data_IF_598081231164
#
_entry.id   IF_598081231164
#
_cell.length_a   1.000
_cell.length_b   1.000
_cell.length_c   1.000
_cell.angle_alpha   90.00
_cell.angle_beta   90.00
_cell.angle_gamma   90.00
#
_symmetry.space_group_name_H-M   'P 1'
#
loop_
_entity.id
_entity.type
_entity.pdbx_description
1 polymer ?
#
# COMPACT_ATOMS: atom_id res chain seq x y z
N UNK A 1 5.83 15.71 15.34
CA UNK A 1 5.90 14.73 15.75
C UNK A 1 4.92 13.76 14.79
N UNK A 2 5.85 12.72 14.28
CA UNK A 2 5.83 12.19 12.87
C UNK A 2 4.15 11.08 13.32
N UNK A 3 3.27 11.41 13.01
CA UNK A 3 1.91 10.82 13.25
C UNK A 3 2.18 9.31 13.10
N UNK A 4 1.13 8.39 14.14
CA UNK A 4 1.17 6.88 13.72
C UNK A 4 0.61 6.77 12.28
N UNK A 5 0.57 5.18 12.39
CA UNK A 5 -0.15 4.81 10.87
C UNK A 5 -1.63 4.70 10.71
N UNK A 6 -1.60 5.59 9.30
CA UNK A 6 -2.96 6.24 9.11
C UNK A 6 -4.06 5.16 8.14
N UNK A 7 -5.43 5.13 8.80
CA UNK A 7 -6.09 3.75 7.90
C UNK A 7 -5.86 3.80 6.92
N UNK A 8 -6.06 4.65 6.12
CA UNK A 8 -6.15 4.67 4.52
C UNK A 8 -4.82 4.22 3.67
N UNK A 9 -3.50 4.52 4.51
CA UNK A 9 -2.47 4.24 4.35
C UNK A 9 -2.44 2.74 4.24
N UNK A 10 -3.02 2.25 5.32
CA UNK A 10 -2.50 0.58 6.07
C UNK A 10 -3.61 -0.13 5.18
N UNK A 11 -4.95 0.46 4.50
CA UNK A 11 -5.80 -0.35 3.09
C UNK A 11 -4.64 -0.13 2.43
N UNK A 12 -4.54 0.76 1.64
CA UNK A 12 -4.18 0.40 -0.10
C UNK A 12 -2.46 -0.30 0.60
N UNK A 13 -1.86 -0.10 1.14
CA UNK A 13 -0.70 -0.83 1.26
C UNK A 13 -0.89 -2.27 1.97
N UNK A 14 -1.48 -2.77 2.26
CA UNK A 14 -2.21 -4.27 2.78
C UNK A 14 -2.84 -4.31 1.55
N UNK A 15 -3.42 -4.14 0.85
CA UNK A 15 -4.00 -4.08 -0.62
C UNK A 15 -3.10 -4.77 -1.61
N UNK A 16 -2.62 -4.11 -2.18
CA UNK A 16 -1.32 -4.44 -3.08
C UNK A 16 -0.50 -5.60 -1.84
N UNK A 17 0.10 -6.38 -1.05
CA UNK A 17 0.44 -6.84 -0.44
C UNK A 17 -0.82 -8.60 -0.95
N UNK A 18 -2.06 -8.31 -0.47
CA UNK A 18 -3.05 -9.09 -0.58
C UNK A 18 -2.74 -9.69 -2.02
N UNK A 19 -2.98 -9.07 -3.04
CA UNK A 19 -2.91 -8.82 -4.32
C UNK A 19 -1.47 -9.58 -5.44
N UNK A 20 -0.28 -9.52 -4.41
CA UNK A 20 1.02 -9.67 -4.53
C UNK A 20 1.31 -11.01 -4.45
N UNK A 21 0.46 -11.90 -3.61
CA UNK A 21 0.53 -12.82 -2.40
C UNK A 21 2.30 -12.94 -2.01
N UNK A 22 2.82 -11.40 -1.47
CA UNK A 22 3.64 -11.66 -1.26
C UNK A 22 4.14 -11.74 0.24
N UNK A 23 5.15 -11.55 0.89
CA UNK A 23 5.77 -11.29 2.27
C UNK A 23 6.08 -12.54 2.93
N UNK A 24 6.39 -12.33 4.17
CA UNK A 24 6.76 -13.67 5.56
C UNK A 24 5.63 -14.19 5.65
N UNK A 25 6.19 -15.58 6.49
CA UNK A 25 4.73 -16.31 6.73
C UNK A 25 3.78 -15.84 7.63
N UNK A 26 4.10 -14.03 8.50
CA UNK A 26 3.13 -13.38 9.23
C UNK A 26 1.55 -13.13 8.08
N UNK A 27 2.17 -12.41 7.11
CA UNK A 27 1.71 -12.60 6.06
C UNK A 27 0.86 -13.64 5.22
N UNK A 28 1.69 -14.45 4.80
CA UNK A 28 0.38 -15.55 4.60
C UNK A 28 -0.55 -16.17 5.38
N UNK A 29 -0.15 -15.44 6.67
CA UNK A 29 -1.24 -16.07 7.71
C UNK A 29 -2.30 -15.38 7.74
N UNK A 30 -1.92 -13.87 7.33
CA UNK A 30 -3.06 -13.03 7.90
C UNK A 30 -4.09 -12.82 6.06
N UNK A 31 -3.08 -13.15 5.15
CA UNK A 31 -3.97 -13.77 3.60
C UNK A 31 -5.31 -14.79 4.16
N UNK A 32 -4.42 -15.74 4.36
CA UNK A 32 -5.37 -17.06 4.98
C UNK A 32 -6.69 -16.99 5.61
N UNK A 33 -6.29 -15.88 6.71
CA UNK A 33 -7.51 -15.49 7.54
C UNK A 33 -8.62 -14.35 6.94
N UNK A 34 -7.77 -13.65 6.25
CA UNK A 34 -9.04 -12.66 5.55
C UNK A 34 -9.45 -12.66 4.02
N UNK A 35 -8.80 -13.39 3.58
CA UNK A 35 -9.43 -14.05 2.05
C UNK A 35 -10.46 -14.64 1.86
N UNK A 36 -11.11 -15.65 3.36
CA UNK A 36 -12.13 -16.00 3.38
C UNK A 36 -13.65 -15.08 3.36
N UNK A 37 -13.42 -14.45 4.54
CA UNK A 37 -14.24 -13.32 4.88
C UNK A 37 -14.36 -11.99 3.91
N UNK A 38 -13.51 -11.53 2.89
CA UNK A 38 -14.02 -10.26 2.03
C UNK A 38 -15.05 -10.73 1.32
N UNK A 39 -16.05 -9.38 1.65
CA UNK A 39 -17.26 -9.59 0.63
C UNK A 39 -16.86 -8.98 -1.21
N UNK A 40 -17.35 -9.24 -2.06
CA UNK A 40 -17.30 -9.11 -3.31
C UNK A 40 -17.07 -7.04 -3.63
N UNK A 41 -17.55 -6.83 -2.32
CA UNK A 41 -17.62 -4.91 -2.66
C UNK A 41 -16.40 -4.64 -2.43
N UNK A 42 -15.21 -5.27 -1.96
CA UNK A 42 -13.95 -5.23 -2.17
C UNK A 42 -13.26 -4.89 -3.44
N UNK A 43 -14.03 -5.23 -4.32
CA UNK A 43 -12.87 -6.01 -6.26
C UNK A 43 -13.00 -4.06 -6.93
N UNK A 44 -13.61 -3.36 -6.78
CA UNK A 44 -13.81 -1.98 -7.05
C UNK A 44 -12.50 -1.13 -6.84
N UNK A 45 -12.29 -1.56 -5.31
CA UNK A 45 -10.81 -0.76 -4.67
C UNK A 45 -9.31 -1.74 -5.59
N UNK A 46 -9.28 -2.78 -5.74
CA UNK A 46 -8.23 -3.32 -6.82
C UNK A 46 -8.31 -2.81 -7.59
N UNK A 47 -9.14 -2.21 -8.65
CA UNK A 47 -8.93 -1.63 -9.92
C UNK A 47 -8.09 -0.01 -10.13
N UNK A 48 -8.55 0.57 -8.42
CA UNK A 48 -7.81 1.61 -7.81
C UNK A 48 -6.72 1.47 -7.24
N UNK A 49 -6.06 0.60 -7.07
CA UNK A 49 -4.87 -0.21 -6.45
C UNK A 49 -4.53 -1.62 -6.89
N UNK A 50 -3.45 -1.40 -7.90
CA UNK A 50 -3.13 -2.33 -8.66
C UNK A 50 -1.99 -3.31 -7.48
N UNK A 51 -1.71 -4.41 -7.88
CA UNK A 51 -0.66 -5.10 -6.93
C UNK A 51 0.54 -4.16 -7.26
N UNK A 52 1.09 -3.69 -8.40
CA UNK A 52 2.19 -2.69 -8.47
C UNK A 52 1.91 -1.22 -9.76
N UNK A 53 2.56 -0.69 -9.16
CA UNK A 53 2.97 0.66 -9.99
C UNK A 53 1.28 1.77 -9.40
N UNK A 54 1.39 2.49 -10.46
CA UNK A 54 0.66 3.85 -9.63
C UNK A 54 -0.68 3.58 -9.09
N UNK A 55 -0.89 4.34 -7.85
CA UNK A 55 -2.15 4.55 -7.41
C UNK A 55 -2.78 5.66 -7.44
N UNK A 56 -3.98 6.43 -6.80
CA UNK A 56 -4.38 7.68 -7.02
C UNK A 56 -3.80 8.48 -5.44
N UNK A 57 -3.74 9.15 -5.82
CA UNK A 57 -3.08 9.88 -4.95
C UNK A 57 -4.46 10.66 -3.60
N UNK A 58 -5.27 10.78 -4.22
CA UNK A 58 -6.67 11.25 -3.33
C UNK A 58 -7.53 10.15 -2.16
N UNK A 59 -7.11 8.81 -2.73
CA UNK A 59 -6.87 7.32 -1.78
C UNK A 59 -6.11 7.52 -0.48
N UNK A 60 -5.09 8.87 -0.16
CA UNK A 60 -4.20 9.20 1.20
C UNK A 60 -4.17 10.44 1.30
N UNK A 61 -5.53 10.60 2.23
CA UNK A 61 -5.54 12.13 2.80
C UNK A 61 -4.85 11.93 3.55
N UNK A 62 -4.54 13.69 4.25
CA UNK A 62 -3.20 14.06 5.45
C UNK A 62 -4.03 13.46 6.54
N UNK A 63 -3.28 12.86 7.55
CA UNK A 63 -3.73 12.87 9.01
C UNK A 63 -5.31 12.55 9.20
N UNK A 64 -5.92 11.80 8.52
CA UNK A 64 -7.52 11.48 9.12
C UNK A 64 -7.07 10.17 9.72
N UNK A 65 -8.24 9.85 10.26
CA UNK A 65 -9.32 9.04 11.32
C UNK A 65 -10.06 8.03 10.04
N UNK A 66 -10.20 7.13 9.91
CA UNK A 66 -11.09 6.25 8.59
C UNK A 66 -12.56 6.82 8.41
N UNK A 67 -12.93 7.16 8.86
CA UNK A 67 -14.27 7.88 8.78
C UNK A 67 -14.07 9.42 7.92
N UNK A 68 -13.35 10.19 8.71
CA UNK A 68 -12.75 11.55 7.76
C UNK A 68 -12.28 11.52 7.00
N UNK A 69 -11.06 10.25 6.62
CA UNK A 69 -10.37 10.04 5.76
C UNK A 69 -11.31 9.75 4.18
N UNK A 70 -12.76 8.20 4.58
CA UNK A 70 -13.81 8.39 3.65
C UNK A 70 -14.39 9.50 2.99
N UNK A 71 -14.94 10.33 3.84
CA UNK A 71 -15.62 11.57 3.25
C UNK A 71 -14.51 12.71 2.74
N UNK A 72 -13.54 12.88 3.02
CA UNK A 72 -12.30 13.44 1.97
C UNK A 72 -12.67 12.91 0.67
N UNK A 73 -12.45 11.35 0.73
CA UNK A 73 -12.62 10.45 -0.42
C UNK A 73 -13.44 10.92 -1.79
N UNK A 74 -14.46 10.72 -0.61
CA UNK A 74 -16.30 11.00 -1.52
C UNK A 74 -16.35 12.26 -2.14
N UNK A 75 -15.67 13.65 -0.91
CA UNK A 75 -15.86 14.89 -1.78
C UNK A 75 -14.50 15.39 -2.29
N UNK A 76 -14.12 13.93 -3.39
CA UNK A 76 -12.84 14.58 -3.82
C UNK A 76 -13.04 15.45 -5.02
N UNK A 77 -12.63 16.72 -5.30
CA UNK A 77 -12.69 17.54 -6.37
C UNK A 77 -12.78 16.56 -7.62
N UNK A 78 -13.57 17.17 -8.84
CA UNK A 78 -13.81 15.81 -9.86
C UNK A 78 -12.50 16.41 -11.06
N UNK A 79 -11.94 17.57 -10.78
CA UNK A 79 -10.47 17.75 -10.86
C UNK A 79 -9.20 16.77 -10.78
N UNK A 80 -9.04 16.77 -9.07
CA UNK A 80 -8.31 15.75 -9.09
C UNK A 80 -8.64 14.38 -9.16
N UNK A 81 -10.22 13.65 -9.13
CA UNK A 81 -10.44 12.78 -9.77
C UNK A 81 -9.94 12.33 -11.12
N UNK A 82 -10.51 13.33 -11.96
CA UNK A 82 -9.97 13.06 -13.46
C UNK A 82 -8.58 13.15 -13.53
N UNK A 83 -7.44 13.78 -12.75
CA UNK A 83 -6.15 13.93 -12.49
C UNK A 83 -5.67 12.45 -12.39
N UNK A 84 -6.20 12.34 -11.41
CA UNK A 84 -5.55 10.55 -10.69
C UNK A 84 -6.04 9.32 -11.70
N UNK A 85 -7.03 9.24 -12.56
CA UNK A 85 -7.86 8.31 -13.25
C UNK A 85 -7.04 8.83 -14.45
N UNK A 86 -6.72 10.19 -15.16
CA UNK A 86 -6.01 10.35 -15.99
C UNK A 86 -3.97 9.35 -15.81
N UNK A 87 -3.71 9.13 -14.72
CA UNK A 87 -2.47 8.95 -14.72
C UNK A 87 -2.31 7.65 -14.70
N UNK A 88 -3.51 7.02 -13.75
CA UNK A 88 -3.88 5.80 -13.79
C UNK A 88 -4.37 4.68 -15.24
N UNK A 89 -5.02 5.55 -16.10
CA UNK A 89 -4.98 5.58 -17.16
C UNK A 89 -3.71 5.05 -18.64
N UNK A 90 -2.37 5.92 -17.97
CA UNK A 90 -1.05 5.96 -18.48
C UNK A 90 -0.53 4.26 -18.41
N UNK A 91 -0.77 3.60 -17.11
CA UNK A 91 -0.83 1.99 -16.81
C UNK A 91 -1.76 1.39 -17.02
N UNK A 92 -2.59 1.41 -17.15
CA UNK A 92 -3.99 0.37 -17.82
C UNK A 92 -5.36 1.00 -18.03
N UNK A 93 -6.17 0.28 -19.50
CA UNK A 93 -7.20 0.73 -19.87
C UNK A 93 -7.85 1.10 -18.85
N UNK A 94 -8.84 2.19 -18.80
CA UNK A 94 -9.55 2.45 -17.47
C UNK A 94 -11.01 1.69 -17.98
N UNK A 95 -11.65 0.81 -16.72
CA UNK A 95 -12.62 0.33 -17.02
C UNK A 95 -14.13 1.50 -17.00
N UNK A 96 -15.22 1.30 -17.27
CA UNK A 96 -16.45 1.88 -17.54
C UNK A 96 -16.38 2.66 -15.60
N UNK A 97 -16.49 1.67 -15.42
CA UNK A 97 -16.80 2.45 -13.68
C UNK A 97 -15.41 3.03 -13.34
N UNK A 98 -14.19 3.06 -13.67
CA UNK A 98 -12.94 3.85 -13.14
C UNK A 98 -13.35 5.47 -14.15
N UNK A 99 -14.14 5.27 -15.37
CA UNK A 99 -14.44 6.33 -15.84
C UNK A 99 -15.29 7.03 -15.26
N UNK A 100 -16.61 6.61 -14.71
CA UNK A 100 -17.58 7.08 -13.83
C UNK A 100 -16.99 7.75 -12.41
N UNK A 101 -15.83 7.05 -12.27
CA UNK A 101 -15.51 7.70 -10.86
C UNK A 101 -14.61 8.91 -11.30
N UNK A 102 -13.76 9.05 -12.45
CA UNK A 102 -13.15 10.46 -12.59
C UNK A 102 -14.27 11.56 -13.03
N UNK A 103 -15.31 11.08 -13.33
CA UNK A 103 -16.38 12.07 -13.40
C UNK A 103 -17.13 12.56 -12.40
N UNK A 104 -16.34 11.97 -11.53
CA UNK A 104 -17.62 12.04 -10.20
C UNK A 104 -19.02 11.56 -9.98
N UNK A 105 -19.20 10.81 -10.48
CA UNK A 105 -20.64 9.68 -10.99
C UNK A 105 -21.14 9.26 -9.69
N UNK A 106 -22.01 9.79 -8.77
CA UNK A 106 -23.05 9.23 -7.67
C UNK A 106 -22.47 7.85 -7.19
N UNK A 107 -23.32 7.07 -8.49
CA UNK A 107 -23.11 5.59 -8.10
C UNK A 107 -21.82 5.03 -8.44
N UNK A 108 -20.57 5.33 -8.91
CA UNK A 108 -18.98 5.24 -8.56
C UNK A 108 -18.64 5.44 -7.47
N UNK A 109 -18.83 6.63 -7.01
CA UNK A 109 -18.23 7.12 -5.34
C UNK A 109 -19.28 6.45 -4.30
N UNK A 110 -20.17 5.88 -4.29
CA UNK A 110 -21.17 5.24 -3.15
C UNK A 110 -20.10 3.94 -3.32
N UNK A 111 -19.85 2.94 -4.55
CA UNK A 111 -19.32 1.74 -4.45
C UNK A 111 -17.91 1.87 -4.12
N UNK A 112 -17.26 3.28 -4.52
CA UNK A 112 -15.58 3.25 -3.58
C UNK A 112 -15.83 3.08 -2.06
N UNK A 113 -16.80 4.16 -1.64
CA UNK A 113 -16.50 4.25 0.12
C UNK A 113 -17.04 2.81 0.42
N UNK A 114 -18.24 2.02 -0.34
CA UNK A 114 -18.37 0.63 0.15
C UNK A 114 -17.46 -0.27 -0.22
N UNK A 115 -16.35 -0.58 -1.07
CA UNK A 115 -15.03 -1.03 -1.32
C UNK A 115 -14.17 -0.77 0.21
N UNK A 116 -13.94 0.41 -0.04
CA UNK A 116 -12.53 0.75 1.41
C UNK A 116 -13.32 0.75 2.30
N UNK A 117 -14.84 0.97 2.81
CA UNK A 117 -15.13 0.27 3.95
C UNK A 117 -15.18 -1.28 4.89
N UNK A 118 -15.61 -1.90 3.62
CA UNK A 118 -15.35 -3.42 3.59
C UNK A 118 -14.57 -3.94 3.27
N UNK A 119 -13.14 -3.50 2.84
CA UNK A 119 -12.04 -4.01 2.79
C UNK A 119 -11.32 -4.08 3.94
N UNK A 120 -11.51 -2.86 4.78
CA UNK A 120 -10.91 -1.92 6.17
C UNK A 120 -11.22 -3.08 7.42
N UNK A 121 -12.81 -2.63 7.12
CA UNK A 121 -13.49 -3.61 8.33
C UNK A 121 -12.80 -5.00 8.53
N UNK A 122 -12.87 -5.89 7.02
CA UNK A 122 -12.27 -7.10 7.30
C UNK A 122 -10.76 -7.12 7.57
N UNK A 123 -9.88 -6.80 6.40
CA UNK A 123 -8.21 -7.08 6.60
C UNK A 123 -7.17 -5.98 7.70
N UNK A 124 -8.11 -4.70 8.13
CA UNK A 124 -7.36 -4.07 8.67
C UNK A 124 -7.65 -3.91 10.16
N UNK A 125 -9.35 -3.47 10.35
CA UNK A 125 -9.80 -3.42 12.12
C UNK A 125 -9.16 -4.32 12.88
N UNK A 126 -9.26 -5.51 12.27
CA UNK A 126 -9.02 -6.55 13.39
C UNK A 126 -8.08 -6.45 14.36
N UNK A 127 -6.80 -5.96 13.36
CA UNK A 127 -5.61 -6.01 13.31
C UNK A 127 -4.94 -4.46 13.73
N UNK A 128 -5.74 -3.76 14.02
CA UNK A 128 -5.85 -2.05 13.79
C UNK A 128 -4.51 -2.02 15.30
N UNK A 129 -4.80 -3.16 16.20
CA UNK A 129 -4.20 -2.37 17.71
C UNK A 129 -2.66 -3.05 17.45
N UNK A 130 -2.50 -4.53 16.58
CA UNK A 130 -1.26 -4.87 16.51
C UNK A 130 -0.64 -4.23 15.37
N UNK A 131 -1.41 -3.38 14.55
CA UNK A 131 -0.57 -2.10 13.55
C UNK A 131 -0.17 -1.22 14.21
N UNK A 132 -0.63 -0.99 15.09
CA UNK A 132 -0.42 0.87 16.47
C UNK A 132 0.79 0.33 17.31
N UNK A 133 1.05 -1.26 17.46
CA UNK A 133 2.26 -1.61 18.52
C UNK A 133 3.24 -1.57 17.83
N UNK A 134 3.44 -2.43 16.73
CA UNK A 134 4.10 -2.69 15.81
C UNK A 134 4.79 -1.38 15.46
N UNK A 135 3.96 -0.11 14.99
CA UNK A 135 4.55 1.37 14.29
C UNK A 135 4.96 1.59 15.43
N UNK A 136 4.56 1.11 17.10
CA UNK A 136 5.31 2.11 18.31
C UNK A 136 6.84 1.19 18.28
N UNK A 137 6.72 0.19 18.17
CA UNK A 137 7.67 -0.42 18.44
C UNK A 137 9.23 -0.41 17.51
N UNK A 138 8.75 0.24 16.37
CA UNK A 138 9.68 0.21 15.14
C UNK A 138 10.30 1.83 15.80
N UNK A 139 9.21 2.53 15.69
CA UNK A 139 9.32 3.83 16.44
C UNK A 139 10.77 3.98 17.60
N UNK A 140 10.42 3.26 18.36
CA UNK A 140 11.67 3.32 19.49
C UNK A 140 12.18 2.53 19.29
N UNK A 141 12.57 1.59 18.94
CA UNK A 141 13.70 1.20 18.44
C UNK A 141 15.08 2.27 16.86
N UNK A 142 14.15 2.67 16.64
CA UNK A 142 14.81 3.89 15.67
C UNK A 142 15.53 4.98 16.60
N UNK A 143 14.73 5.25 17.58
CA UNK A 143 14.94 6.24 18.49
C UNK A 143 16.12 5.88 19.18
N UNK A 144 16.37 4.68 19.58
CA UNK A 144 17.36 3.94 20.30
C UNK A 144 18.41 3.88 19.11
N UNK A 145 18.49 3.44 18.14
CA UNK A 145 19.56 3.27 17.23
C UNK A 145 20.08 4.71 17.15
N UNK A 146 19.36 5.86 16.74
CA UNK A 146 19.64 7.21 16.87
C UNK A 146 20.55 8.02 17.86
N UNK A 147 19.92 7.07 19.04
CA UNK A 147 21.07 7.54 20.25
C UNK A 147 22.05 6.87 20.52
N UNK A 148 22.17 5.83 19.99
CA UNK A 148 23.58 5.26 19.91
C UNK A 148 24.51 5.25 18.89
N UNK A 149 23.59 5.18 17.79
CA UNK A 149 24.85 5.41 16.90
C UNK A 149 24.64 6.43 15.75
N UNK A 150 23.57 7.37 15.89
CA UNK A 150 23.13 8.24 15.53
C UNK A 150 22.58 8.27 14.00
N UNK A 151 22.47 9.26 12.92
CA UNK A 151 21.65 9.18 12.12
C UNK A 151 21.39 8.01 11.13
N UNK A 152 22.85 7.14 11.16
CA UNK A 152 23.39 6.02 9.97
C UNK A 152 22.29 4.60 11.25
N UNK A 153 22.17 4.62 12.49
CA UNK A 153 21.67 3.77 13.00
C UNK A 153 20.38 3.75 12.97
N UNK A 154 19.85 4.89 12.87
CA UNK A 154 18.51 5.07 12.91
C UNK A 154 18.42 4.57 11.54
N UNK A 155 18.81 5.30 10.44
CA UNK A 155 18.35 4.32 8.78
C UNK A 155 18.58 3.20 8.99
N UNK A 156 19.72 2.36 9.58
CA UNK A 156 19.77 1.16 9.37
C UNK A 156 18.51 0.21 9.94
N UNK A 157 18.17 0.86 10.78
CA UNK A 157 16.83 -0.03 11.82
C UNK A 157 15.92 0.17 11.75
N UNK A 158 15.63 1.23 10.61
CA UNK A 158 14.08 0.85 9.35
C UNK A 158 13.78 -0.17 8.72
N UNK A 159 12.63 -0.61 8.71
CA UNK A 159 12.76 -2.06 7.58
C UNK A 159 11.82 -1.38 6.25
N UNK A 160 13.09 -0.89 6.13
CA UNK A 160 13.16 -0.21 4.34
C UNK A 160 13.79 -1.17 3.95
N UNK A 161 13.67 -1.65 2.54
CA UNK A 161 14.45 -2.75 1.64
C UNK A 161 15.73 -1.56 1.18
N UNK A 162 15.76 -0.45 1.27
CA UNK A 162 17.06 0.39 1.06
C UNK A 162 17.70 0.70 2.17
N UNK A 163 18.90 0.24 1.87
CA UNK A 163 20.20 0.79 3.51
C UNK A 163 21.06 2.11 3.00
N UNK A 164 21.18 2.68 4.30
CA UNK A 164 21.82 3.76 4.25
C UNK A 164 23.38 3.35 4.13
N UNK A 165 24.37 3.35 2.80
CA UNK A 165 26.15 2.93 2.56
C UNK A 165 26.80 4.34 2.12
N UNK A 166 27.74 4.98 2.82
CA UNK A 166 28.18 5.79 2.90
C UNK A 166 27.67 7.19 2.37
N UNK A 167 27.17 7.23 2.83
CA UNK A 167 26.55 9.12 2.64
C UNK A 167 25.07 9.32 2.25
N UNK A 168 25.01 7.94 1.33
CA UNK A 168 23.90 7.41 0.47
C UNK A 168 22.84 6.85 0.81
N UNK A 169 21.67 7.31 0.36
CA UNK A 169 20.46 6.43 0.65
C UNK A 169 20.76 5.37 -0.76
N UNK A 170 20.60 3.85 -0.52
CA UNK A 170 20.57 2.66 -1.92
C UNK A 170 19.05 1.83 -1.48
N UNK A 171 18.23 2.14 -2.52
CA UNK A 171 17.51 1.62 -3.03
C UNK A 171 17.41 -0.26 -3.50
N UNK A 172 17.25 -0.90 -3.41
CA UNK A 172 17.54 -2.35 -4.24
C UNK A 172 15.99 -2.23 -5.67
N UNK A 173 15.32 -1.69 -5.57
CA UNK A 173 14.87 -0.81 -6.86
C UNK A 173 15.48 0.05 -7.13
N UNK A 174 16.06 0.61 -8.57
CA UNK A 174 16.00 2.02 -8.96
C UNK A 174 14.52 2.73 -9.63
N UNK A 175 14.35 3.72 -8.34
CA UNK A 175 13.02 4.49 -8.40
C UNK A 175 13.81 5.76 -9.70
N UNK A 176 12.99 5.16 -10.88
CA UNK A 176 13.84 5.69 -12.17
C UNK A 176 12.57 6.83 -12.37
N UNK A 177 13.17 8.20 -12.40
CA UNK A 177 12.10 9.17 -12.61
C UNK A 177 11.59 9.51 -14.54
N UNK A 178 12.11 8.60 -15.36
CA UNK A 178 11.48 8.88 -16.34
C UNK A 178 11.06 7.26 -17.09
N UNK A 179 9.59 7.67 -17.58
CA UNK A 179 8.85 6.75 -18.09
C UNK A 179 9.72 6.18 -19.41
N UNK A 180 9.68 4.90 -19.30
CA UNK A 180 9.59 3.87 -20.74
C UNK A 180 9.85 2.73 -20.48
N UNK A 181 8.51 1.33 -19.71
CA UNK A 181 8.67 0.24 -19.41
C UNK A 181 9.69 -0.81 -20.57
N UNK A 182 10.42 -0.95 -20.08
CA UNK A 182 11.09 -2.44 -20.57
C UNK A 182 11.48 -3.14 -19.78
N UNK A 183 10.74 -4.18 -19.16
CA UNK A 183 10.82 -5.17 -18.29
C UNK A 183 12.23 -5.56 -17.92
N UNK A 184 12.90 -5.48 -16.81
CA UNK A 184 13.82 -6.39 -16.25
C UNK A 184 13.65 -7.49 -15.28
N UNK A 185 13.44 -8.73 -15.65
CA UNK A 185 13.83 -9.87 -15.09
C UNK A 185 13.98 -9.81 -13.59
N UNK A 186 13.18 -10.10 -12.80
CA UNK A 186 13.64 -10.74 -11.44
C UNK A 186 14.47 -11.98 -11.51
N UNK A 187 15.68 -12.14 -11.67
CA UNK A 187 16.64 -12.77 -11.25
C UNK A 187 17.24 -13.16 -9.68
N UNK A 188 16.15 -13.56 -8.57
CA UNK A 188 17.04 -13.64 -7.52
C UNK A 188 17.08 -15.95 -7.37
N UNK A 189 18.02 -15.83 -7.55
CA UNK A 189 18.76 -17.31 -6.82
C UNK A 189 19.77 -17.01 -7.29
N UNK A 190 21.20 -17.91 -6.19
CA UNK A 190 21.55 -19.19 -5.96
C UNK A 190 22.07 -19.87 -4.88
N UNK A 191 21.63 -20.99 -4.49
CA UNK A 191 21.76 -22.13 -3.56
C UNK A 191 20.43 -22.59 -3.05
N UNK A 192 19.73 -23.66 -2.80
CA UNK A 192 20.09 -24.68 -3.28
C UNK A 192 19.06 -26.13 -3.22
N UNK A 193 19.74 -26.83 -3.91
CA UNK A 193 18.64 -27.94 -4.46
C UNK A 193 18.11 -28.91 -3.15
N UNK A 194 17.05 -29.92 -3.61
CA UNK A 194 16.67 -30.71 -3.39
C UNK A 194 15.04 -30.68 -2.32
N UNK A 195 14.31 -30.87 -2.98
CA UNK A 195 12.79 -31.45 -2.54
C UNK A 195 12.08 -31.43 -3.62
N UNK A 196 12.47 -32.12 -4.51
CA UNK A 196 11.41 -32.87 -5.64
C UNK A 196 11.89 -34.23 -5.38
N UNK A 197 10.55 -35.46 -5.63
CA UNK A 197 10.59 -37.00 -5.70
C UNK A 197 10.75 -37.18 -4.57
N UNK A 198 9.41 -37.52 -3.86
CA UNK A 198 8.56 -38.73 -3.94
C UNK A 198 7.47 -38.90 -3.20
#
# INVERSE_FOLDING_TARGET
MAGGPLPMWETVLSLHRLQRGDGGPLLKQWRRSVCPGLPRAWKPLAALVPPQGYFPDFLTPPQAALDEALDRILHTPRAELGRDMGALAQERAPSPWIRDLGESRIPALAALGAAVTAYHRTAIAPYWDAILAQARHSRTRAAEAALGEGTTGMLTSLPLPAHWRGGSWRSPTRWSRTSTSRAADCCWSPLSSACAQA
#
